data_IF_159978285596
#
_entry.id   IF_159978285596
#
_cell.length_a   1.000
_cell.length_b   1.000
_cell.length_c   1.000
_cell.angle_alpha   90.00
_cell.angle_beta   90.00
_cell.angle_gamma   90.00
#
_symmetry.space_group_name_H-M   'P 1'
#
loop_
_entity.id
_entity.type
_entity.pdbx_description
1 polymer ?
#
# COMPACT_ATOMS: atom_id res chain seq x y z
N UNK A 1 32.68 11.35 24.26
CA UNK A 1 33.54 10.15 23.60
C UNK A 1 32.36 9.20 23.08
N UNK A 2 30.60 9.38 23.36
CA UNK A 2 29.89 9.29 22.95
C UNK A 2 29.34 9.27 21.52
N UNK A 3 30.05 10.86 21.05
CA UNK A 3 29.76 11.73 20.23
C UNK A 3 29.98 11.36 18.78
N UNK A 4 30.97 10.81 18.61
CA UNK A 4 32.02 10.62 17.54
C UNK A 4 31.52 9.39 16.50
N UNK A 5 30.68 8.46 17.18
CA UNK A 5 29.92 7.16 16.87
C UNK A 5 28.75 7.10 16.92
N UNK A 6 27.91 7.90 17.10
CA UNK A 6 26.46 8.34 17.44
C UNK A 6 25.82 7.88 16.06
N UNK A 7 26.16 8.10 14.90
CA UNK A 7 25.93 7.74 13.67
C UNK A 7 26.02 6.05 13.33
N UNK A 8 26.51 5.35 14.31
CA UNK A 8 26.63 4.26 14.00
C UNK A 8 25.68 3.08 14.49
N UNK A 9 24.80 4.02 15.95
CA UNK A 9 24.24 3.33 16.36
C UNK A 9 22.66 3.08 15.90
N UNK A 10 21.91 1.97 16.51
CA UNK A 10 20.89 1.66 15.85
C UNK A 10 19.53 2.71 16.13
N UNK A 11 18.78 2.78 15.33
CA UNK A 11 17.58 3.76 16.13
C UNK A 11 17.15 3.46 17.34
N UNK A 12 16.52 4.74 17.78
CA UNK A 12 16.18 4.94 19.33
C UNK A 12 14.78 3.84 19.00
N UNK A 13 14.27 2.93 20.23
CA UNK A 13 13.32 2.28 19.68
C UNK A 13 12.08 3.19 20.95
N UNK A 14 11.35 3.47 20.11
CA UNK A 14 10.08 4.01 20.74
C UNK A 14 8.89 3.00 20.47
N UNK A 15 8.20 3.33 22.15
CA UNK A 15 7.23 2.63 22.86
C UNK A 15 6.31 2.02 21.49
N UNK A 16 5.74 3.59 21.10
CA UNK A 16 4.39 3.99 19.71
C UNK A 16 4.60 3.20 18.75
N UNK A 17 5.75 2.92 18.09
CA UNK A 17 6.01 2.30 16.60
C UNK A 17 6.46 0.96 16.53
N UNK A 18 6.58 -0.12 17.95
CA UNK A 18 7.66 -1.21 17.86
C UNK A 18 7.09 -1.88 16.54
N UNK A 19 6.47 -2.33 15.99
CA UNK A 19 6.56 -2.82 14.73
C UNK A 19 7.01 -1.92 13.46
N UNK A 20 6.77 -0.64 12.89
CA UNK A 20 8.03 -0.17 12.26
C UNK A 20 8.98 -0.37 12.21
N UNK A 21 9.70 -0.32 13.60
CA UNK A 21 10.86 -0.11 13.87
C UNK A 21 11.49 -1.38 13.34
N UNK A 22 10.94 -2.62 13.27
CA UNK A 22 11.76 -4.00 12.56
C UNK A 22 12.31 -3.85 11.14
N UNK A 23 11.28 -3.08 10.41
CA UNK A 23 12.20 -2.03 8.74
C UNK A 23 13.49 -1.21 9.42
N UNK A 24 13.49 -0.26 10.14
CA UNK A 24 14.33 0.71 10.44
C UNK A 24 15.61 -0.07 10.73
N UNK A 25 15.38 -0.97 11.65
CA UNK A 25 16.18 -2.09 12.95
C UNK A 25 16.97 -2.98 11.59
N UNK A 26 16.29 -3.49 10.72
CA UNK A 26 16.83 -4.62 9.71
C UNK A 26 17.11 -3.60 8.51
N UNK A 27 17.11 -2.56 8.23
CA UNK A 27 17.75 -1.33 7.47
C UNK A 27 19.17 -1.12 7.69
N UNK A 28 18.93 -0.67 8.89
CA UNK A 28 20.13 -0.26 9.67
C UNK A 28 21.76 -1.69 9.94
N UNK A 29 20.94 -2.81 10.56
CA UNK A 29 21.71 -3.77 10.58
C UNK A 29 22.78 -4.39 9.13
N UNK A 30 21.11 -3.99 7.87
CA UNK A 30 21.81 -4.45 6.71
C UNK A 30 23.28 -2.98 6.18
N UNK A 31 22.99 -1.98 6.55
CA UNK A 31 23.37 -0.92 6.11
C UNK A 31 25.30 -1.32 6.97
N UNK A 32 25.21 -1.73 8.00
CA UNK A 32 26.08 -1.86 9.62
C UNK A 32 26.96 -3.43 8.45
N UNK A 33 26.43 -4.11 7.96
CA UNK A 33 27.14 -5.32 7.51
C UNK A 33 27.72 -5.08 6.13
N UNK A 34 27.39 -4.16 5.24
CA UNK A 34 27.85 -4.20 4.39
C UNK A 34 29.38 -2.92 4.68
N UNK A 35 28.96 -2.10 5.52
CA UNK A 35 30.39 -1.00 5.99
C UNK A 35 30.97 -1.80 6.63
N UNK A 36 31.08 -2.68 7.43
CA UNK A 36 31.52 -3.44 8.43
C UNK A 36 32.93 -3.72 7.98
N UNK A 37 33.64 -4.45 6.90
CA UNK A 37 35.06 -3.98 6.54
C UNK A 37 36.07 -2.91 6.19
N UNK A 38 34.63 -1.79 6.37
CA UNK A 38 35.54 -0.26 6.57
C UNK A 38 35.71 0.42 7.58
N UNK A 39 35.20 -0.25 8.29
CA UNK A 39 35.01 0.48 9.78
C UNK A 39 35.97 0.20 10.40
N UNK A 40 36.68 1.32 11.17
CA UNK A 40 37.79 1.22 12.28
C UNK A 40 37.79 0.46 12.99
N UNK A 41 38.95 -0.18 13.48
CA UNK A 41 39.02 -0.82 14.75
C UNK A 41 38.44 -0.97 15.82
N UNK A 42 38.49 0.63 16.49
CA UNK A 42 37.53 0.93 17.26
C UNK A 42 35.75 1.06 17.32
N UNK A 43 35.58 1.96 16.49
CA UNK A 43 34.20 1.54 15.58
C UNK A 43 33.70 0.45 15.74
N UNK A 44 34.27 -1.06 15.03
CA UNK A 44 34.00 -2.07 15.45
C UNK A 44 33.31 -2.37 16.63
N UNK A 45 34.67 -1.94 17.62
CA UNK A 45 34.58 -3.00 18.65
C UNK A 45 32.86 -2.41 19.82
N UNK A 46 33.03 -0.89 19.40
CA UNK A 46 31.74 -0.11 19.62
C UNK A 46 30.65 -0.52 19.66
N UNK A 47 30.12 -1.39 18.34
CA UNK A 47 29.11 -2.01 17.53
C UNK A 47 29.40 -3.50 17.64
N UNK A 48 29.67 -4.08 17.86
CA UNK A 48 30.05 -5.74 18.09
C UNK A 48 29.08 -6.17 18.71
N UNK A 49 28.83 -5.64 20.15
CA UNK A 49 27.18 -5.92 20.21
C UNK A 49 26.15 -6.50 19.59
N UNK A 50 25.44 -6.07 18.14
CA UNK A 50 25.00 -6.51 17.23
C UNK A 50 25.00 -7.49 16.22
N UNK A 51 26.01 -8.02 16.40
CA UNK A 51 26.57 -9.22 15.75
C UNK A 51 26.51 -10.43 16.48
N UNK A 52 26.15 -9.84 18.27
CA UNK A 52 26.27 -10.65 18.83
C UNK A 52 24.91 -11.15 19.09
N UNK A 53 24.16 -10.01 18.49
CA UNK A 53 22.20 -10.11 18.88
C UNK A 53 21.95 -10.95 17.23
N UNK A 54 23.26 -11.55 16.08
CA UNK A 54 22.67 -12.25 15.29
C UNK A 54 21.42 -13.26 15.06
N UNK A 55 21.55 -13.84 16.06
CA UNK A 55 19.88 -14.75 16.36
C UNK A 55 18.62 -14.05 16.20
N UNK A 56 18.39 -12.55 17.28
CA UNK A 56 17.28 -11.83 16.57
C UNK A 56 17.30 -10.88 15.47
N UNK A 57 18.58 -10.81 15.27
CA UNK A 57 18.35 -9.93 13.77
C UNK A 57 17.88 -11.32 12.38
N UNK A 58 18.14 -12.30 12.73
CA UNK A 58 17.80 -13.32 11.64
C UNK A 58 15.92 -13.14 11.85
N UNK A 59 15.44 -13.22 12.74
CA UNK A 59 14.00 -13.55 13.32
C UNK A 59 13.47 -11.99 12.37
N UNK A 60 14.19 -10.54 12.95
CA UNK A 60 13.40 -9.40 12.34
C UNK A 60 13.58 -9.37 10.92
N UNK A 61 14.89 -9.77 10.18
CA UNK A 61 14.66 -9.65 8.82
C UNK A 61 14.05 -10.91 8.19
N UNK A 62 13.96 -12.73 8.91
CA UNK A 62 12.76 -13.29 8.21
C UNK A 62 11.54 -12.64 8.15
N UNK A 63 11.22 -11.84 9.45
CA UNK A 63 9.18 -11.72 9.67
C UNK A 63 9.32 -9.93 8.81
N UNK A 64 10.83 -9.30 8.29
CA UNK A 64 10.21 -7.73 7.26
C UNK A 64 9.87 -8.37 6.28
N UNK A 65 11.01 -9.40 5.75
CA UNK A 65 10.76 -9.71 4.35
C UNK A 65 9.62 -10.62 3.72
N UNK A 66 9.03 -11.94 5.09
CA UNK A 66 7.54 -11.92 4.67
C UNK A 66 6.58 -10.95 4.84
N UNK A 67 6.36 -9.78 5.68
CA UNK A 67 5.90 -8.32 5.66
C UNK A 67 6.03 -7.71 4.58
N UNK A 68 6.77 -7.90 3.98
CA UNK A 68 7.08 -7.46 2.13
C UNK A 68 6.96 -8.38 1.19
N UNK A 69 6.55 -9.26 0.93
CA UNK A 69 6.11 -10.26 0.39
C UNK A 69 4.80 -10.20 0.42
N UNK A 70 3.63 -10.47 1.76
CA UNK A 70 2.67 -10.41 1.73
C UNK A 70 2.01 -8.90 1.08
N UNK A 71 3.05 -7.84 1.75
CA UNK A 71 2.20 -6.59 1.39
C UNK A 71 2.31 -6.79 -0.20
N UNK A 72 3.17 -6.67 -0.91
CA UNK A 72 3.40 -6.97 -2.19
C UNK A 72 1.96 -7.55 -2.97
N UNK A 73 1.64 -8.51 -2.65
CA UNK A 73 0.80 -9.49 -3.14
C UNK A 73 -0.55 -8.92 -2.26
N UNK A 74 -0.73 -8.63 -1.30
CA UNK A 74 -2.11 -7.97 -0.77
C UNK A 74 -2.29 -6.79 -1.61
N UNK A 75 -1.56 -5.88 -1.55
CA UNK A 75 -1.74 -4.42 -1.88
C UNK A 75 -2.03 -4.37 -3.67
N UNK A 76 -1.81 -5.25 -4.48
CA UNK A 76 -1.91 -5.14 -5.73
C UNK A 76 -2.95 -5.90 -6.14
N UNK A 77 -2.75 -7.74 -5.59
CA UNK A 77 -4.20 -8.44 -5.78
C UNK A 77 -5.01 -8.72 -5.01
N UNK A 78 -4.97 -7.64 -3.98
CA UNK A 78 -6.42 -7.89 -2.64
C UNK A 78 -6.44 -9.34 -2.35
N UNK A 79 -7.45 -9.76 -1.56
CA UNK A 79 -7.85 -11.07 -0.95
C UNK A 79 -8.42 -11.99 -2.51
N UNK A 80 -7.50 -12.78 -2.81
CA UNK A 80 -8.51 -13.85 -3.66
C UNK A 80 -7.87 -15.26 -3.57
N UNK A 81 -8.16 -16.58 -4.60
CA UNK A 81 -7.71 -17.77 -4.32
C UNK A 81 -6.55 -17.48 -5.33
N UNK A 82 -6.46 -16.56 -6.26
CA UNK A 82 -4.92 -16.33 -6.95
C UNK A 82 -3.74 -16.00 -6.39
N UNK A 83 -4.41 -14.73 -5.27
CA UNK A 83 -3.10 -13.88 -4.51
C UNK A 83 -3.19 -14.69 -3.49
N UNK A 84 -4.07 -15.74 -2.95
CA UNK A 84 -3.80 -16.72 -1.86
C UNK A 84 -2.37 -17.92 -2.11
N UNK A 85 -2.73 -18.67 -2.96
CA UNK A 85 -1.33 -19.41 -4.08
C UNK A 85 -0.39 -18.79 -4.24
N UNK A 86 -0.36 -17.22 -4.82
CA UNK A 86 1.04 -16.82 -5.00
C UNK A 86 1.52 -16.49 -3.30
N UNK A 87 0.93 -16.45 -2.57
CA UNK A 87 1.29 -15.95 -1.58
C UNK A 87 2.18 -17.33 -0.95
N UNK A 88 1.42 -18.49 -0.60
CA UNK A 88 1.98 -19.69 -0.37
C UNK A 88 3.34 -20.20 -0.93
N UNK A 89 3.45 -19.86 -2.61
CA UNK A 89 4.28 -20.15 -3.15
C UNK A 89 5.22 -19.35 -3.10
N UNK A 90 5.07 -18.15 -2.78
CA UNK A 90 6.43 -16.98 -2.30
C UNK A 90 7.07 -17.03 -0.95
N UNK A 91 5.89 -17.52 0.02
CA UNK A 91 6.56 -18.11 1.24
C UNK A 91 6.91 -19.30 1.34
N UNK A 92 6.75 -20.25 0.85
CA UNK A 92 7.82 -21.77 0.69
C UNK A 92 8.48 -21.07 0.00
N UNK A 93 8.67 -20.63 -0.87
CA UNK A 93 10.16 -20.55 -1.62
C UNK A 93 11.22 -19.71 -1.18
N UNK A 94 10.71 -18.67 -0.36
CA UNK A 94 11.32 -17.56 0.71
C UNK A 94 11.84 -18.61 1.51
N UNK A 95 11.21 -19.52 2.37
CA UNK A 95 11.60 -20.13 3.80
C UNK A 95 12.44 -21.00 2.74
N UNK A 96 12.43 -21.56 2.20
CA UNK A 96 13.78 -22.49 1.44
C UNK A 96 14.74 -22.65 1.02
N UNK A 97 14.94 -21.19 0.56
CA UNK A 97 16.51 -20.21 0.33
C UNK A 97 16.71 -20.13 1.75
N UNK A 98 16.25 -19.85 3.17
CA UNK A 98 16.95 -19.79 4.24
C UNK A 98 17.77 -20.96 5.02
N UNK A 99 19.16 -20.55 5.12
CA UNK A 99 19.33 -21.69 5.41
C UNK A 99 18.93 -22.28 7.11
N UNK A 100 18.23 -21.46 8.01
CA UNK A 100 17.42 -21.85 9.23
C UNK A 100 16.53 -20.84 9.33
N UNK A 101 14.77 -21.08 8.71
CA UNK A 101 14.03 -20.73 8.83
C UNK A 101 13.46 -20.35 10.91
N UNK A 102 13.41 -19.23 11.24
CA UNK A 102 12.87 -19.08 12.29
C UNK A 102 11.81 -19.61 13.00
N UNK A 103 11.38 -19.84 14.21
CA UNK A 103 10.02 -19.99 15.01
C UNK A 103 9.02 -18.81 14.83
N UNK A 104 9.29 -17.68 14.79
CA UNK A 104 8.59 -16.27 14.21
C UNK A 104 8.39 -16.36 12.73
N UNK A 105 9.05 -16.33 12.21
CA UNK A 105 8.89 -16.48 10.41
C UNK A 105 8.10 -17.45 10.14
N UNK A 106 7.84 -18.83 10.57
CA UNK A 106 6.78 -20.30 10.17
C UNK A 106 5.76 -19.72 11.44
N UNK A 107 5.81 -19.19 12.04
CA UNK A 107 4.42 -18.52 12.85
C UNK A 107 3.80 -17.25 12.16
N UNK A 108 4.41 -16.37 11.49
CA UNK A 108 4.21 -15.22 10.63
C UNK A 108 3.12 -15.86 9.49
N UNK A 109 3.91 -17.00 8.74
CA UNK A 109 3.32 -17.75 7.70
C UNK A 109 2.03 -18.11 8.29
N UNK A 110 1.90 -19.08 8.95
CA UNK A 110 0.93 -19.72 9.35
C UNK A 110 -0.16 -18.72 10.29
N UNK A 111 0.03 -17.63 10.24
CA UNK A 111 -0.86 -16.49 10.67
C UNK A 111 -1.68 -15.80 8.94
N UNK A 112 -0.66 -15.64 8.52
CA UNK A 112 -0.86 -15.49 6.92
C UNK A 112 -1.98 -16.67 6.06
N UNK A 113 -1.76 -17.47 6.59
CA UNK A 113 -2.44 -18.67 5.57
C UNK A 113 -3.98 -18.64 6.40
N UNK A 114 -3.99 -18.35 8.07
CA UNK A 114 -5.33 -18.67 8.70
C UNK A 114 -5.84 -17.44 8.39
N UNK A 115 -5.22 -16.12 8.00
CA UNK A 115 -5.91 -14.93 7.27
C UNK A 115 -6.86 -14.98 6.17
N UNK A 116 -6.00 -15.83 5.16
CA UNK A 116 -6.58 -16.39 4.01
C UNK A 116 -7.65 -17.22 4.29
N UNK A 117 -7.35 -18.34 5.03
CA UNK A 117 -8.47 -19.09 5.13
C UNK A 117 -9.93 -18.72 5.69
N UNK A 118 -9.79 -17.86 6.93
CA UNK A 118 -11.13 -17.15 7.43
C UNK A 118 -11.89 -16.15 6.52
N UNK A 119 -10.92 -16.16 5.45
CA UNK A 119 -11.73 -14.63 4.66
C UNK A 119 -12.62 -15.49 3.43
N UNK A 120 -12.48 -16.96 2.93
CA UNK A 120 -12.28 -17.92 2.22
C UNK A 120 -13.60 -17.62 1.40
N UNK A 121 -14.39 -17.62 1.96
CA UNK A 121 -15.94 -17.29 1.89
C UNK A 121 -16.54 -15.53 1.17
N UNK A 122 -15.39 -14.99 1.66
CA UNK A 122 -15.54 -13.46 1.06
C UNK A 122 -15.01 -13.53 -0.64
N UNK A 123 -14.37 -14.30 -0.91
CA UNK A 123 -14.08 -13.77 -2.51
C UNK A 123 -13.84 -15.26 -2.84
N UNK A 124 -15.10 -16.14 -2.56
CA UNK A 124 -15.79 -17.45 -3.55
C UNK A 124 -16.88 -16.34 -4.04
N UNK A 125 -17.71 -15.54 -4.24
CA UNK A 125 -18.19 -14.96 -4.46
C UNK A 125 -18.09 -13.80 -5.55
N UNK A 126 -16.78 -13.09 -5.18
CA UNK A 126 -16.18 -11.85 -5.87
C UNK A 126 -14.37 -12.30 -6.17
N UNK A 127 -14.42 -11.73 -7.48
CA UNK A 127 -12.93 -11.93 -8.31
C UNK A 127 -12.22 -11.73 -7.29
N UNK A 128 -12.08 -10.65 -6.83
CA UNK A 128 -11.14 -10.04 -5.67
C UNK A 128 -11.66 -8.64 -4.60
N UNK A 129 -11.48 -8.86 -3.47
CA UNK A 129 -11.29 -7.84 -2.24
C UNK A 129 -10.18 -7.23 -2.32
N UNK A 130 -9.92 -5.71 -2.29
CA UNK A 130 -9.69 -5.23 -1.47
C UNK A 130 -9.35 -5.02 -0.10
N UNK A 131 -8.05 -5.26 0.03
CA UNK A 131 -7.93 -5.66 1.36
C UNK A 131 -6.96 -4.65 2.13
N UNK A 132 -6.39 -3.32 1.80
CA UNK A 132 -5.65 -2.41 2.13
C UNK A 132 -6.25 -0.80 1.89
N UNK A 133 -6.14 -0.21 2.72
CA UNK A 133 -6.93 1.07 2.95
C UNK A 133 -5.81 1.72 1.39
N UNK A 134 -4.67 1.47 1.60
CA UNK A 134 -3.94 2.33 0.84
C UNK A 134 -4.04 2.17 -0.58
N UNK A 135 -5.07 1.36 -1.31
CA UNK A 135 -6.08 1.76 -2.59
C UNK A 135 -6.94 2.89 -2.90
N UNK A 136 -7.81 2.70 -1.41
CA UNK A 136 -8.70 3.88 -0.90
C UNK A 136 -7.80 5.14 -1.08
N UNK A 137 -7.16 5.06 -0.07
CA UNK A 137 -6.54 6.89 0.21
C UNK A 137 -5.31 6.99 -0.80
N UNK A 138 -4.85 6.16 -1.75
CA UNK A 138 -4.01 6.51 -3.13
C UNK A 138 -5.47 7.12 -4.19
N UNK A 139 -6.50 5.89 -4.17
CA UNK A 139 -7.05 7.01 -5.18
C UNK A 139 -8.19 8.05 -4.77
N UNK A 140 -8.52 8.17 -3.57
CA UNK A 140 -8.96 9.92 -2.88
C UNK A 140 -8.04 10.81 -3.11
N UNK A 141 -6.85 9.84 -2.38
CA UNK A 141 -5.60 11.60 -2.65
C UNK A 141 -5.47 12.04 -4.63
N UNK A 142 -5.66 11.13 -5.06
CA UNK A 142 -5.43 11.51 -6.54
C UNK A 142 -6.73 12.33 -7.04
N UNK A 143 -7.39 12.21 -6.41
CA UNK A 143 -8.95 13.01 -6.73
C UNK A 143 -8.81 14.24 -6.04
N UNK A 144 -8.40 13.94 -4.39
CA UNK A 144 -7.92 15.34 -3.62
C UNK A 144 -7.36 16.07 -4.40
N UNK A 145 -6.29 15.67 -5.62
CA UNK A 145 -4.80 16.91 -5.75
C UNK A 145 -5.55 16.75 -6.87
N UNK A 146 -6.75 16.84 -7.37
CA UNK A 146 -6.69 17.04 -8.72
C UNK A 146 -7.80 19.06 -9.20
N UNK A 147 -7.28 19.64 -7.93
CA UNK A 147 -6.99 20.98 -7.98
C UNK A 147 -8.74 21.20 -7.02
N UNK A 148 -8.03 21.78 -5.30
CA UNK A 148 -8.81 23.14 -4.94
C UNK A 148 -10.27 23.30 -4.71
N UNK A 149 -11.16 22.42 -5.87
CA UNK A 149 -12.74 22.73 -5.15
C UNK A 149 -13.22 21.74 -4.18
N UNK A 150 -13.89 22.32 -2.89
CA UNK A 150 -14.34 21.62 -1.64
C UNK A 150 -15.63 21.48 -1.88
N UNK A 151 -15.86 21.21 -3.08
CA UNK A 151 -17.27 20.27 -3.89
C UNK A 151 -16.82 18.33 -4.55
N UNK A 152 -18.01 18.02 -4.61
CA UNK A 152 -17.99 16.68 -5.59
C UNK A 152 -18.64 17.31 -6.65
N UNK A 153 -18.14 17.36 -7.38
CA UNK A 153 -18.43 17.54 -8.89
C UNK A 153 -18.19 16.55 -9.67
N UNK A 154 -18.72 16.21 -11.06
CA UNK A 154 -19.08 15.51 -12.13
C UNK A 154 -17.92 14.74 -12.15
N UNK A 155 -16.57 15.17 -11.95
CA UNK A 155 -15.23 14.58 -11.79
C UNK A 155 -15.10 13.51 -11.18
N UNK A 156 -15.74 13.15 -10.27
CA UNK A 156 -15.42 11.64 -9.34
C UNK A 156 -15.94 10.87 -10.08
N UNK A 157 -16.61 11.07 -11.48
CA UNK A 157 -16.73 9.59 -12.12
C UNK A 157 -15.57 9.41 -12.74
N UNK A 158 -14.50 10.09 -12.87
CA UNK A 158 -13.06 10.14 -13.44
C UNK A 158 -12.07 8.97 -12.54
N UNK A 159 -12.72 8.90 -10.92
CA UNK A 159 -12.05 7.86 -9.83
C UNK A 159 -12.27 6.58 -10.92
N UNK A 160 -13.44 6.23 -11.17
CA UNK A 160 -13.58 5.08 -11.90
C UNK A 160 -12.81 4.43 -13.18
N UNK A 161 -12.08 5.38 -13.64
CA UNK A 161 -11.33 5.29 -14.60
C UNK A 161 -9.47 5.14 -14.04
N UNK A 162 -9.46 5.50 -12.95
CA UNK A 162 -8.01 5.86 -12.69
C UNK A 162 -6.88 4.46 -12.59
N UNK A 163 -7.82 3.39 -12.61
CA UNK A 163 -7.08 2.18 -12.60
C UNK A 163 -7.59 0.92 -13.99
N UNK A 164 -7.95 2.29 -14.87
CA UNK A 164 -8.04 1.44 -16.10
C UNK A 164 -7.61 2.08 -17.24
N UNK A 165 -6.94 0.81 -17.73
CA UNK A 165 -6.18 1.18 -19.43
C UNK A 165 -7.51 1.60 -20.08
N UNK A 166 -7.58 3.14 -20.51
CA UNK A 166 -8.23 3.62 -21.72
C UNK A 166 -8.12 3.50 -22.92
N UNK A 167 -8.61 2.35 -23.80
CA UNK A 167 -8.56 1.74 -25.27
C UNK A 167 -9.83 2.59 -25.97
N UNK A 168 -9.33 2.39 -27.35
CA UNK A 168 -9.95 3.25 -28.07
C UNK A 168 -11.28 2.62 -28.15
N UNK A 169 -11.36 0.59 -28.11
CA UNK A 169 -12.56 0.10 -27.66
C UNK A 169 -13.29 0.23 -26.94
N UNK A 170 -12.91 0.74 -25.68
CA UNK A 170 -13.42 1.16 -24.22
C UNK A 170 -13.98 2.04 -24.33
N UNK A 171 -13.48 3.48 -25.13
CA UNK A 171 -14.09 4.45 -25.08
C UNK A 171 -15.08 4.33 -26.42
N UNK A 172 -15.47 3.25 -27.55
CA UNK A 172 -16.38 3.23 -28.38
C UNK A 172 -17.72 2.69 -28.11
N UNK A 173 -17.15 1.77 -27.26
CA UNK A 173 -18.31 1.35 -26.41
C UNK A 173 -19.08 2.20 -25.08
N UNK A 174 -18.31 3.02 -24.81
CA UNK A 174 -18.55 3.97 -23.88
C UNK A 174 -19.76 4.64 -24.03
N UNK A 175 -19.27 5.92 -25.52
CA UNK A 175 -20.06 6.44 -26.18
C UNK A 175 -21.07 6.22 -26.92
N UNK A 176 -21.11 5.16 -27.47
CA UNK A 176 -22.72 3.77 -27.82
C UNK A 176 -23.54 3.65 -26.78
N UNK A 177 -23.14 3.50 -25.33
CA UNK A 177 -23.71 2.97 -24.27
C UNK A 177 -24.18 3.40 -23.48
N UNK A 178 -24.04 5.04 -23.25
CA UNK A 178 -24.29 5.85 -22.35
C UNK A 178 -24.79 6.96 -23.25
N UNK A 179 -25.66 7.46 -22.67
CA UNK A 179 -26.07 8.81 -23.78
C UNK A 179 -25.82 9.83 -22.97
N UNK A 180 -25.62 10.75 -23.38
CA UNK A 180 -25.11 12.34 -22.58
C UNK A 180 -26.63 12.60 -21.38
N UNK A 181 -27.54 11.91 -22.00
CA UNK A 181 -28.56 12.69 -20.80
C UNK A 181 -28.86 11.51 -20.01
N UNK A 182 -28.05 10.53 -19.93
CA UNK A 182 -27.66 9.52 -18.02
C UNK A 182 -26.89 10.43 -17.62
N UNK A 183 -25.42 10.69 -18.33
CA UNK A 183 -24.64 11.83 -17.35
C UNK A 183 -25.09 13.26 -16.95
N UNK A 184 -26.24 13.71 -17.72
CA UNK A 184 -26.61 14.52 -16.92
C UNK A 184 -27.53 14.85 -16.31
N UNK A 185 -28.61 13.60 -16.19
CA UNK A 185 -29.36 13.01 -14.83
C UNK A 185 -28.75 12.53 -13.78
N UNK A 186 -27.60 11.63 -13.73
CA UNK A 186 -26.81 11.04 -12.67
C UNK A 186 -25.99 12.32 -12.65
N UNK A 187 -25.43 13.35 -12.83
CA UNK A 187 -25.20 14.58 -12.66
C UNK A 187 -26.03 15.62 -11.57
N UNK A 188 -27.45 15.52 -11.82
CA UNK A 188 -28.21 16.37 -11.25
C UNK A 188 -28.72 15.64 -9.89
N UNK A 189 -28.23 14.14 -10.01
CA UNK A 189 -28.75 13.50 -8.61
C UNK A 189 -27.70 13.40 -7.55
N UNK A 190 -26.27 13.46 -8.09
CA UNK A 190 -25.47 13.32 -7.18
C UNK A 190 -24.44 14.32 -6.92
N UNK A 191 -24.46 15.41 -7.55
CA UNK A 191 -23.46 16.69 -7.61
C UNK A 191 -23.91 17.61 -6.96
N UNK A 192 -23.06 17.93 -5.80
CA UNK A 192 -23.25 19.30 -5.21
C UNK A 192 -23.41 20.63 -5.99
N UNK A 193 -24.17 21.64 -6.48
CA UNK A 193 -23.77 22.74 -6.46
C UNK A 193 -23.01 23.85 -5.87
N UNK A 194 -21.58 23.69 -6.75
CA UNK A 194 -20.99 24.85 -6.27
C UNK A 194 -21.60 26.22 -6.62
N UNK A 195 -21.05 27.16 -6.13
CA UNK A 195 -21.50 28.22 -6.39
C UNK A 195 -21.25 28.95 -7.81
N UNK A 196 -20.12 28.10 -8.46
CA UNK A 196 -19.89 28.62 -10.11
C UNK A 196 -20.83 27.68 -10.81
N UNK A 197 -21.95 26.75 -10.71
CA UNK A 197 -22.91 25.81 -10.86
C UNK A 197 -24.16 26.84 -10.75
N UNK A 198 -24.57 27.01 -9.97
CA UNK A 198 -25.25 28.11 -9.36
C UNK A 198 -25.40 29.52 -10.17
N UNK A 199 -24.23 30.01 -10.41
CA UNK A 199 -24.01 31.18 -11.37
C UNK A 199 -24.65 30.94 -12.62
N UNK A 200 -23.91 30.02 -12.86
CA UNK A 200 -24.18 29.42 -14.42
C UNK A 200 -25.36 29.20 -14.77
N UNK A 201 -26.24 28.55 -13.81
CA UNK A 201 -27.59 28.20 -14.28
C UNK A 201 -28.30 29.14 -14.14
N UNK A 202 -28.34 30.26 -13.18
CA UNK A 202 -28.58 31.47 -13.07
C UNK A 202 -28.47 32.48 -14.41
N UNK A 203 -27.12 32.62 -14.92
CA UNK A 203 -27.12 32.97 -16.38
C UNK A 203 -27.61 32.26 -17.25
N UNK A 204 -28.45 31.23 -17.70
CA UNK A 204 -29.07 30.37 -18.30
C UNK A 204 -30.53 30.41 -18.57
N UNK A 205 -31.07 31.09 -16.95
CA UNK A 205 -32.04 31.61 -16.87
C UNK A 205 -32.17 32.72 -17.56
N UNK A 206 -31.36 33.64 -16.65
CA UNK A 206 -31.52 34.88 -17.43
C UNK A 206 -31.60 35.17 -18.83
N UNK A 207 -30.89 34.36 -19.40
CA UNK A 207 -30.48 33.87 -21.09
C UNK A 207 -32.05 33.63 -21.53
N UNK A 208 -32.69 32.29 -20.91
CA UNK A 208 -34.21 32.08 -21.59
C UNK A 208 -34.95 32.96 -21.42
N UNK A 209 -35.27 34.55 -20.47
CA UNK A 209 -35.71 34.51 -20.17
C UNK A 209 -36.34 36.65 -20.53
N UNK A 210 -35.18 36.47 -21.38
CA UNK A 210 -35.09 37.84 -22.97
C UNK A 210 -35.13 37.20 -24.28
#
# INVERSE_FOLDING_TARGET
MLSDWGGLLPPTLRDKDRFLRIFTIVEWANRMDGYWAKLPAVARRHIAFYRKAWPLLRRLRQVRELIAIASAILKTAGLSKHSFQRWQQSAAQYLSAQKVATKQAKAFVAKIDAYFAAHAGLYKGCSQIICCSDIIESTFSRYKNKGGMKAISADVLSVALYNREITSGFVRSALTSVSCLDVEEWQQDNVCHNRYGLRKSMDRELKSLG
#
